data_IF_621135590047
#
_entry.id   IF_621135590047
#
_cell.length_a   1.000
_cell.length_b   1.000
_cell.length_c   1.000
_cell.angle_alpha   90.00
_cell.angle_beta   90.00
_cell.angle_gamma   90.00
#
_symmetry.space_group_name_H-M   'P 1'
#
loop_
_entity.id
_entity.type
_entity.pdbx_description
1 polymer ?
#
# COMPACT_ATOMS: atom_id res chain seq x y z
N UNK A 1 -15.22 10.56 6.32
CA UNK A 1 -14.77 10.96 4.75
C UNK A 1 -13.58 9.82 4.48
N UNK A 2 -12.98 9.68 4.68
CA UNK A 2 -11.45 9.03 4.36
C UNK A 2 -11.81 7.48 4.32
N UNK A 3 -12.70 6.66 5.41
CA UNK A 3 -13.97 5.60 4.98
C UNK A 3 -13.89 5.02 3.93
N UNK A 4 -14.55 5.99 3.29
CA UNK A 4 -14.97 6.06 1.72
C UNK A 4 -14.02 5.81 0.77
N UNK A 5 -13.22 6.51 0.50
CA UNK A 5 -11.71 6.42 -0.05
C UNK A 5 -11.33 5.67 0.21
N UNK A 6 -11.09 4.84 1.34
CA UNK A 6 -10.56 3.65 1.58
C UNK A 6 -11.22 2.31 1.34
N UNK A 7 -12.21 2.12 1.12
CA UNK A 7 -13.11 1.28 1.05
C UNK A 7 -13.08 1.36 -0.78
N UNK A 8 -13.42 2.21 -1.56
CA UNK A 8 -13.17 2.36 -2.71
C UNK A 8 -11.52 1.97 -3.47
N UNK A 9 -10.53 2.75 -3.00
CA UNK A 9 -8.69 2.14 -3.21
C UNK A 9 -8.56 0.81 -2.49
N UNK A 10 -8.85 0.20 -1.65
CA UNK A 10 -8.98 -1.03 -0.84
C UNK A 10 -10.34 -1.72 -0.04
N UNK A 11 -11.37 -2.03 -1.00
CA UNK A 11 -12.32 -3.03 0.01
C UNK A 11 -11.75 -3.92 0.88
N UNK A 12 -13.03 -4.32 1.91
CA UNK A 12 -12.85 -4.62 2.72
C UNK A 12 -12.11 -6.75 2.59
N UNK A 13 -13.06 -7.01 1.46
CA UNK A 13 -12.46 -8.27 0.69
C UNK A 13 -11.06 -8.21 0.36
N UNK A 14 -10.43 -7.04 -0.57
CA UNK A 14 -9.27 -6.98 -0.60
C UNK A 14 -8.21 -6.83 0.22
N UNK A 15 -8.55 -6.07 1.56
CA UNK A 15 -7.97 -6.20 2.51
C UNK A 15 -7.49 -7.30 3.35
N UNK A 16 -8.08 -8.41 3.28
CA UNK A 16 -8.56 -9.60 4.32
C UNK A 16 -7.12 -10.45 3.13
N UNK A 17 -7.08 -10.53 1.97
CA UNK A 17 -6.04 -10.75 1.25
C UNK A 17 -5.27 -10.33 0.77
N UNK A 18 -4.77 -9.05 2.17
CA UNK A 18 -3.44 -8.28 1.56
C UNK A 18 -2.84 -8.33 3.01
N UNK A 19 -3.79 -8.16 4.04
CA UNK A 19 -3.79 -8.26 5.31
C UNK A 19 -2.12 -9.55 5.75
N UNK A 20 -2.43 -10.16 5.53
CA UNK A 20 -1.63 -11.66 6.03
C UNK A 20 -0.14 -11.23 5.64
N UNK A 21 0.06 -10.64 4.01
CA UNK A 21 1.15 -10.74 2.97
C UNK A 21 1.94 -9.65 3.59
N UNK A 22 1.14 -8.62 4.45
CA UNK A 22 2.20 -7.20 5.30
C UNK A 22 3.02 -7.92 6.30
N UNK A 23 4.57 -7.44 5.90
CA UNK A 23 5.29 -8.20 6.92
C UNK A 23 5.32 -7.89 8.10
N UNK A 24 5.24 -8.33 8.88
CA UNK A 24 5.03 -7.96 10.64
C UNK A 24 5.61 -6.97 11.02
N UNK A 25 5.47 -5.95 11.64
CA UNK A 25 5.90 -4.53 11.89
C UNK A 25 7.21 -5.14 12.65
N UNK A 26 8.38 -5.23 12.81
CA UNK A 26 9.04 -5.43 14.00
C UNK A 26 9.00 -4.94 15.07
N UNK A 27 9.14 -5.47 16.27
CA UNK A 27 8.27 -5.12 17.88
C UNK A 27 9.96 -3.88 18.13
N UNK A 28 9.68 -2.65 18.08
CA UNK A 28 10.64 -2.01 19.04
C UNK A 28 10.89 -2.29 20.45
N UNK A 29 11.86 -2.33 20.47
CA UNK A 29 12.34 -2.88 22.21
C UNK A 29 12.10 -1.86 23.61
N UNK A 30 11.63 -0.38 23.10
CA UNK A 30 11.71 0.38 23.71
C UNK A 30 10.01 1.03 23.39
N UNK A 31 9.54 0.66 24.54
CA UNK A 31 7.97 0.78 24.34
C UNK A 31 7.53 2.68 24.52
N UNK A 32 7.89 3.35 24.12
CA UNK A 32 7.96 4.56 24.16
C UNK A 32 7.93 5.10 22.84
N UNK A 33 6.94 5.08 21.74
CA UNK A 33 6.91 6.17 20.73
C UNK A 33 5.54 6.29 19.88
N UNK A 34 5.09 7.35 18.92
CA UNK A 34 4.12 7.76 18.59
C UNK A 34 3.09 6.03 17.95
N UNK A 35 1.78 6.10 18.36
CA UNK A 35 1.32 5.04 18.30
C UNK A 35 1.32 4.91 16.53
N UNK A 36 1.29 3.21 16.75
CA UNK A 36 1.77 2.82 14.82
C UNK A 36 0.43 3.49 13.89
N UNK A 37 1.09 3.61 12.85
CA UNK A 37 0.05 3.85 12.36
C UNK A 37 -0.30 2.59 11.38
N UNK A 38 -1.79 2.62 11.45
CA UNK A 38 -2.58 1.67 11.03
C UNK A 38 -2.24 1.14 9.01
N UNK A 39 -1.90 -0.49 9.45
CA UNK A 39 -0.97 -0.75 8.55
C UNK A 39 -2.28 -0.64 7.14
N UNK A 40 -3.64 -0.63 7.24
CA UNK A 40 -4.94 -0.79 6.36
C UNK A 40 -4.71 1.04 6.15
N UNK A 41 -4.23 1.86 6.75
CA UNK A 41 -4.20 3.09 6.63
C UNK A 41 -3.05 3.91 5.46
N UNK A 42 -1.53 2.82 5.72
CA UNK A 42 -0.43 2.96 5.61
C UNK A 42 -0.92 2.31 3.94
N UNK A 43 -1.10 1.19 3.62
CA UNK A 43 -1.68 0.34 2.90
C UNK A 43 -2.32 1.45 1.43
N UNK A 44 -3.27 1.77 1.91
CA UNK A 44 -4.08 2.63 1.08
C UNK A 44 -3.34 4.02 0.43
N UNK A 45 -2.80 4.59 2.00
CA UNK A 45 -2.04 5.88 1.19
C UNK A 45 -1.12 5.60 0.04
N UNK A 46 -0.36 4.21 0.35
CA UNK A 46 0.63 4.09 -0.75
C UNK A 46 -0.24 3.59 -2.18
N UNK A 47 -1.48 3.12 -2.28
CA UNK A 47 -2.22 2.46 -3.39
C UNK A 47 -2.45 4.21 -3.97
N UNK A 48 -3.05 5.18 -2.53
CA UNK A 48 -3.88 6.37 -3.70
C UNK A 48 -2.54 6.74 -4.46
N UNK A 49 -1.15 6.80 -4.22
CA UNK A 49 0.15 7.66 -4.72
C UNK A 49 0.39 6.86 -5.53
N UNK A 50 0.01 5.31 -6.04
CA UNK A 50 0.39 4.51 -7.35
C UNK A 50 -0.65 4.35 -8.34
N UNK A 51 -1.78 4.89 -7.95
CA UNK A 51 -3.13 4.94 -8.71
C UNK A 51 -3.18 5.65 -9.17
N UNK A 52 -3.38 7.31 -8.46
CA UNK A 52 -3.37 8.76 -8.97
C UNK A 52 -1.89 9.17 -9.66
N UNK A 53 -1.10 8.87 -9.60
CA UNK A 53 0.61 8.81 -9.97
C UNK A 53 1.19 10.69 -9.82
N UNK A 54 0.56 11.12 -8.51
CA UNK A 54 0.84 11.93 -7.96
C UNK A 54 2.00 11.84 -7.44
N UNK A 55 3.28 13.44 -6.91
CA UNK A 55 4.58 12.84 -6.05
C UNK A 55 3.64 13.12 -4.21
N UNK A 56 4.52 12.10 -4.11
CA UNK A 56 4.72 11.51 -2.59
C UNK A 56 4.30 12.92 -1.75
N UNK A 57 4.78 14.01 -1.86
CA UNK A 57 4.54 15.49 -1.56
C UNK A 57 2.93 15.51 -1.46
N UNK A 58 2.00 15.16 -2.17
CA UNK A 58 0.82 15.54 -2.34
C UNK A 58 0.01 14.80 -1.76
N UNK A 59 0.30 13.50 -0.94
CA UNK A 59 -0.35 12.36 -0.37
C UNK A 59 -1.28 13.39 0.72
N UNK A 60 -2.19 13.49 0.70
CA UNK A 60 -3.38 13.83 1.76
C UNK A 60 -3.17 13.55 3.35
N UNK A 61 -2.98 14.19 4.00
CA UNK A 61 -2.56 14.41 5.75
C UNK A 61 -4.18 13.74 6.12
N UNK A 62 -4.78 13.64 5.57
CA UNK A 62 -6.25 13.19 5.71
C UNK A 62 -6.05 11.47 6.34
N UNK A 63 -5.05 10.72 5.25
CA UNK A 63 -4.88 9.33 5.44
C UNK A 63 -3.91 9.24 6.86
N UNK A 64 -4.04 9.72 7.58
CA UNK A 64 -2.91 9.97 9.09
C UNK A 64 -1.73 9.47 8.86
N UNK A 65 -1.15 9.24 7.46
CA UNK A 65 0.10 8.67 7.33
C UNK A 65 1.12 10.11 6.73
N UNK A 66 2.28 9.97 7.50
CA UNK A 66 3.47 10.93 6.60
C UNK A 66 4.24 10.57 5.89
N UNK A 67 4.30 11.04 5.28
CA UNK A 67 4.87 11.38 3.56
C UNK A 67 6.51 10.14 3.96
N UNK A 68 7.15 10.64 5.04
CA UNK A 68 8.59 9.18 5.00
C UNK A 68 8.34 8.45 5.25
N UNK A 69 6.70 7.95 6.35
CA UNK A 69 6.19 6.82 6.73
C UNK A 69 5.92 6.06 5.43
N UNK A 70 4.91 6.74 4.86
CA UNK A 70 4.65 6.00 2.98
C UNK A 70 5.60 5.31 2.37
N UNK A 71 6.40 6.20 2.08
CA UNK A 71 7.68 5.77 1.16
C UNK A 71 8.64 5.40 1.81
N UNK A 72 9.27 5.22 3.15
CA UNK A 72 9.56 4.04 3.55
C UNK A 72 9.20 2.98 3.64
N UNK A 73 8.13 2.86 3.82
CA UNK A 73 6.82 1.53 3.63
C UNK A 73 7.00 1.10 2.49
N UNK A 74 6.33 1.78 1.51
CA UNK A 74 6.56 1.25 -0.13
C UNK A 74 7.88 0.65 -0.32
N UNK A 75 9.23 1.00 -0.04
CA UNK A 75 10.48 0.89 -0.58
C UNK A 75 10.84 -0.64 0.64
N UNK A 76 10.44 -0.97 1.02
CA UNK A 76 10.13 -1.86 2.39
C UNK A 76 9.73 -2.78 1.64
N UNK A 77 8.48 -2.73 1.18
CA UNK A 77 7.39 -3.43 0.69
C UNK A 77 7.44 -4.07 -0.78
N UNK A 78 7.92 -3.40 -1.50
CA UNK A 78 8.99 -3.46 -2.39
C UNK A 78 9.95 -4.41 -2.45
N UNK A 79 10.51 -4.70 -1.72
CA UNK A 79 11.95 -4.92 -1.59
C UNK A 79 11.80 -6.60 -1.46
N UNK A 80 10.62 -6.73 -0.64
CA UNK A 80 10.19 -8.13 0.08
C UNK A 80 9.45 -8.51 -1.17
N UNK A 81 8.91 -7.86 -2.06
CA UNK A 81 7.69 -8.48 -3.57
C UNK A 81 6.34 -8.06 -2.91
N UNK A 82 6.27 -7.44 -2.12
CA UNK A 82 4.65 -7.49 -1.56
C UNK A 82 3.81 -7.31 -2.85
N UNK A 83 3.98 -6.78 -3.41
CA UNK A 83 3.31 -6.24 -4.95
C UNK A 83 2.17 -7.61 -5.58
N UNK A 84 3.47 -8.09 -5.78
CA UNK A 84 3.73 -9.40 -6.40
C UNK A 84 2.97 -10.58 -5.55
N UNK A 85 2.82 -10.98 -4.52
CA UNK A 85 2.44 -11.82 -3.62
C UNK A 85 0.89 -11.12 -3.84
N UNK A 86 0.66 -10.01 -3.52
CA UNK A 86 -0.87 -9.46 -3.79
C UNK A 86 -1.60 -9.69 -5.09
N UNK A 87 -0.87 -9.16 -6.07
CA UNK A 87 -1.21 -9.89 -7.19
C UNK A 87 -1.83 -11.51 -7.04
N UNK A 88 -1.06 -12.00 -7.12
CA UNK A 88 -1.14 -13.48 -6.88
C UNK A 88 -2.10 -13.86 -6.45
N UNK A 89 -2.54 -13.83 -4.65
CA UNK A 89 -3.78 -13.89 -3.96
C UNK A 89 -5.00 -13.24 -4.60
N UNK A 90 -4.31 -12.14 -5.21
CA UNK A 90 -6.19 -11.65 -6.39
C UNK A 90 -6.43 -12.44 -7.12
N UNK A 91 -5.42 -12.89 -8.27
CA UNK A 91 -5.40 -13.81 -8.96
C UNK A 91 -5.94 -15.07 -8.63
N UNK A 92 -5.74 -15.74 -6.99
CA UNK A 92 -6.02 -17.00 -6.94
C UNK A 92 -7.57 -17.44 -6.77
N UNK A 93 -7.98 -15.76 -5.62
CA UNK A 93 -9.60 -16.17 -4.55
C UNK A 93 -10.58 -15.42 -6.06
N UNK A 94 -10.47 -16.04 -7.32
CA UNK A 94 -11.74 -15.40 -7.88
C UNK A 94 -11.84 -13.79 -8.43
N UNK A 95 -11.85 -14.07 -9.99
CA UNK A 95 -12.96 -13.62 -10.99
C UNK A 95 -13.58 -12.27 -10.60
N UNK A 96 -13.32 -11.20 -10.00
CA UNK A 96 -13.67 -9.72 -10.25
C UNK A 96 -13.00 -9.33 -11.15
N UNK A 97 -13.77 -9.02 -12.27
CA UNK A 97 -12.57 -8.27 -13.38
C UNK A 97 -12.03 -6.99 -12.69
N UNK A 98 -12.99 -6.37 -11.72
CA UNK A 98 -12.55 -5.05 -11.42
C UNK A 98 -11.40 -5.55 -9.89
N UNK A 99 -11.31 -6.20 -9.20
CA UNK A 99 -10.25 -6.47 -8.40
C UNK A 99 -8.77 -6.86 -9.35
N UNK A 100 -8.89 -7.21 -10.20
CA UNK A 100 -8.00 -7.98 -11.24
C UNK A 100 -7.44 -6.93 -11.73
N UNK A 101 -8.03 -5.82 -12.19
CA UNK A 101 -7.56 -4.71 -12.87
C UNK A 101 -7.20 -3.54 -12.00
N UNK A 102 -7.45 -3.66 -10.89
CA UNK A 102 -7.19 -2.65 -9.85
C UNK A 102 -5.87 -3.13 -9.54
N UNK A 103 -5.77 -4.49 -9.47
CA UNK A 103 -4.02 -5.15 -8.95
C UNK A 103 -3.14 -4.93 -9.96
N UNK A 104 -3.69 -4.94 -11.09
CA UNK A 104 -2.62 -4.90 -12.39
C UNK A 104 -2.00 -3.65 -12.40
N UNK A 105 -3.06 -2.35 -11.95
CA UNK A 105 -2.78 -0.65 -11.78
C UNK A 105 -2.21 -0.22 -10.52
N UNK A 106 -2.04 -1.56 -9.69
CA UNK A 106 -0.93 -1.10 -8.59
C UNK A 106 -0.22 -1.88 -9.01
N UNK A 107 0.52 -2.73 -9.38
CA UNK A 107 1.84 -3.81 -9.83
C UNK A 107 2.27 -2.81 -10.93
N UNK A 108 1.70 -1.96 -11.72
CA UNK A 108 2.28 -1.02 -12.88
C UNK A 108 2.73 0.39 -12.17
N UNK A 109 1.82 0.57 -11.48
CA UNK A 109 2.16 1.98 -10.38
C UNK A 109 3.38 1.89 -9.48
N UNK A 110 3.88 0.92 -8.66
CA UNK A 110 4.94 0.24 -7.85
C UNK A 110 6.03 0.13 -9.32
N UNK A 111 6.11 -0.59 -10.28
CA UNK A 111 6.81 -1.34 -11.26
C UNK A 111 7.55 0.15 -12.06
N UNK A 112 6.85 1.21 -12.39
CA UNK A 112 7.05 2.39 -12.97
C UNK A 112 7.83 3.54 -11.76
N UNK A 113 7.57 3.31 -10.34
CA UNK A 113 8.10 3.93 -9.25
C UNK A 113 9.42 3.62 -8.85
N UNK A 114 9.33 2.23 -8.70
CA UNK A 114 10.60 1.34 -8.42
C UNK A 114 11.64 1.97 -9.39
N UNK A 115 11.27 2.08 -10.71
CA UNK A 115 12.30 2.20 -11.64
C UNK A 115 13.00 3.45 -12.05
N UNK A 116 11.85 4.44 -11.21
CA UNK A 116 12.45 6.29 -11.35
C UNK A 116 12.81 6.07 -9.47
N UNK A 117 12.76 5.42 -9.06
CA UNK A 117 13.54 5.58 -7.96
C UNK A 117 15.39 4.96 -7.39
N UNK A 118 15.28 4.35 -8.74
CA UNK A 118 16.68 3.36 -8.72
C UNK A 118 17.74 5.19 -9.73
N UNK A 119 17.29 6.08 -9.52
CA UNK A 119 18.44 7.49 -10.42
C UNK A 119 18.55 8.20 -9.21
N UNK A 120 18.70 8.15 -8.30
CA UNK A 120 19.22 9.35 -7.39
C UNK A 120 19.85 8.49 -6.52
#
# INVERSE_FOLDING_TARGET
MIDSLSQRLVPDELWVLVEPLIPPAKERPQGGGRARPDPRAVFTAIVFVLTSGCAWRHLPPSFGVSVPTAHRTFTKWTEVGLWRQVHQAVLDELGGQGLIDWSRAVLDGASVRAKRGSLY
#
